data_IF_030224169418
#
_entry.id   IF_030224169418
#
_cell.length_a   1.000
_cell.length_b   1.000
_cell.length_c   1.000
_cell.angle_alpha   90.00
_cell.angle_beta   90.00
_cell.angle_gamma   90.00
#
_symmetry.space_group_name_H-M   'P 1'
#
loop_
_entity.id
_entity.type
_entity.pdbx_description
1 polymer ?
#
# COMPACT_ATOMS: atom_id res chain seq x y z
N UNK A 1 76.72 8.67 31.26
CA UNK A 1 75.16 9.52 30.40
C UNK A 1 74.91 9.95 29.44
N UNK A 2 74.15 9.42 28.60
CA UNK A 2 73.75 10.27 27.59
C UNK A 2 72.77 8.69 27.00
N UNK A 3 71.35 9.57 26.79
CA UNK A 3 70.05 8.32 26.00
C UNK A 3 70.21 9.34 24.63
N UNK A 4 69.48 7.84 24.17
CA UNK A 4 69.50 8.38 22.62
C UNK A 4 68.29 7.19 22.37
N UNK A 5 66.90 7.27 22.13
CA UNK A 5 65.67 6.98 21.93
C UNK A 5 65.43 6.97 20.64
N UNK A 6 65.17 5.98 19.44
CA UNK A 6 64.43 5.97 18.20
C UNK A 6 62.86 6.48 17.99
N UNK A 7 62.78 7.70 16.73
CA UNK A 7 61.32 8.48 17.15
C UNK A 7 60.60 7.61 16.44
N UNK A 8 59.22 7.29 16.25
CA UNK A 8 58.73 5.88 15.81
C UNK A 8 57.63 7.33 15.00
N UNK A 9 57.86 7.23 13.52
CA UNK A 9 57.07 7.91 12.64
C UNK A 9 55.60 7.57 12.48
N UNK A 10 54.53 7.91 13.03
CA UNK A 10 53.38 6.92 12.73
C UNK A 10 52.84 7.77 12.00
N UNK A 11 52.53 7.59 10.40
CA UNK A 11 52.07 8.61 9.48
C UNK A 11 50.56 7.45 8.97
N UNK A 12 49.92 8.71 9.67
CA UNK A 12 48.68 8.38 9.80
C UNK A 12 47.44 8.29 8.16
N UNK A 13 47.45 7.46 7.75
CA UNK A 13 46.66 7.36 6.33
C UNK A 13 44.92 7.90 6.63
N UNK A 14 44.53 9.04 6.60
CA UNK A 14 42.97 9.17 6.68
C UNK A 14 42.41 9.03 5.28
N UNK A 15 41.73 8.01 5.77
CA UNK A 15 40.18 7.40 4.69
C UNK A 15 39.35 8.37 4.39
N UNK A 16 39.29 8.89 3.92
CA UNK A 16 37.83 10.23 3.48
C UNK A 16 36.91 8.91 3.32
N UNK A 17 35.88 8.40 4.03
CA UNK A 17 34.51 7.55 3.90
C UNK A 17 33.96 9.10 2.78
N UNK A 18 33.93 7.98 1.74
CA UNK A 18 32.56 9.05 0.82
C UNK A 18 31.16 8.27 0.72
N UNK A 19 30.78 9.38 1.61
CA UNK A 19 29.15 9.46 1.99
C UNK A 19 28.40 9.20 0.37
N UNK A 20 28.13 8.48 -0.70
CA UNK A 20 27.34 8.87 -1.24
C UNK A 20 25.93 8.79 -0.63
N UNK A 21 25.01 9.76 -1.20
CA UNK A 21 23.88 9.86 -0.76
C UNK A 21 22.94 8.54 -1.35
N UNK A 22 22.29 7.95 0.02
CA UNK A 22 21.46 6.30 -0.58
C UNK A 22 20.24 7.61 -1.26
N UNK A 23 20.17 7.65 -2.77
CA UNK A 23 18.78 8.13 -3.60
C UNK A 23 18.12 7.16 -3.02
N UNK A 24 17.02 7.68 -2.31
CA UNK A 24 15.99 6.57 -2.18
C UNK A 24 14.84 6.38 -3.70
N UNK A 25 14.59 5.62 -3.72
CA UNK A 25 13.98 5.07 -5.17
C UNK A 25 12.53 5.17 -4.90
N UNK A 26 11.79 5.73 -5.70
CA UNK A 26 10.48 6.03 -5.44
C UNK A 26 9.38 4.38 -5.75
N UNK A 27 9.20 3.90 -4.66
CA UNK A 27 8.49 2.42 -4.70
C UNK A 27 7.16 2.11 -5.29
N UNK A 28 6.69 3.31 -5.23
CA UNK A 28 5.21 3.54 -5.68
C UNK A 28 5.05 4.85 -6.23
N UNK A 29 4.06 5.13 -7.57
CA UNK A 29 2.97 6.37 -7.44
C UNK A 29 2.10 6.07 -7.65
N UNK A 30 1.58 7.52 -7.13
CA UNK A 30 0.08 7.82 -7.49
C UNK A 30 -0.59 7.59 -9.19
N UNK A 31 -1.02 6.41 -9.62
CA UNK A 31 -1.42 5.98 -10.67
C UNK A 31 -2.59 6.92 -10.77
N UNK A 32 -3.87 6.67 -10.43
CA UNK A 32 -5.22 7.50 -10.42
C UNK A 32 -5.50 8.06 -9.18
N UNK A 33 -6.17 8.92 -9.13
CA UNK A 33 -6.48 10.26 -8.26
C UNK A 33 -7.94 10.33 -8.61
N UNK A 34 -9.04 10.62 -7.46
CA UNK A 34 -10.28 10.93 -7.45
C UNK A 34 -10.61 11.90 -6.19
N UNK A 35 -10.57 13.23 -5.90
CA UNK A 35 -10.52 13.68 -4.83
C UNK A 35 -8.81 14.09 -4.09
N UNK A 36 -9.10 14.26 -2.75
CA UNK A 36 -7.80 14.52 -2.03
C UNK A 36 -6.88 13.03 -1.46
N UNK A 37 -5.59 13.00 -1.72
CA UNK A 37 -4.33 12.39 -0.95
C UNK A 37 -3.82 13.30 -0.29
N UNK A 38 -3.60 12.74 0.43
CA UNK A 38 -2.06 13.88 1.36
C UNK A 38 -1.15 12.48 2.04
N UNK A 39 0.52 13.11 2.26
CA UNK A 39 1.02 12.07 2.58
C UNK A 39 1.87 13.27 3.96
N UNK A 40 1.76 12.22 4.97
CA UNK A 40 2.99 12.36 5.94
C UNK A 40 4.06 11.56 5.73
N UNK A 41 5.25 12.28 5.71
CA UNK A 41 6.37 11.73 5.30
C UNK A 41 7.35 11.64 6.93
N UNK A 42 8.24 10.59 7.23
CA UNK A 42 9.00 10.04 8.16
C UNK A 42 9.73 11.54 8.83
N UNK A 43 9.74 12.56 7.95
CA UNK A 43 10.27 13.81 8.83
C UNK A 43 9.24 14.99 9.54
N UNK A 44 8.13 14.11 9.28
CA UNK A 44 6.82 14.99 9.55
C UNK A 44 6.11 15.92 8.99
N UNK A 45 6.82 16.85 7.57
CA UNK A 45 6.26 17.22 6.61
C UNK A 45 4.66 16.39 5.99
N UNK A 46 3.70 17.34 5.79
CA UNK A 46 2.45 17.05 5.32
C UNK A 46 2.26 17.60 3.96
N UNK A 47 2.01 16.85 2.79
CA UNK A 47 2.09 17.31 1.80
C UNK A 47 0.91 16.43 0.82
N UNK A 48 0.12 17.55 -0.12
CA UNK A 48 -1.05 16.99 -1.13
C UNK A 48 -0.22 16.11 -2.29
N UNK A 49 -1.29 15.04 -2.48
CA UNK A 49 -0.30 14.10 -3.43
C UNK A 49 -1.14 14.11 -4.57
N UNK A 50 -0.60 14.76 -5.98
CA UNK A 50 -1.19 14.22 -6.71
C UNK A 50 -1.19 13.06 -7.83
N UNK A 51 -1.56 12.90 -9.16
CA UNK A 51 -1.71 11.88 -10.06
C UNK A 51 -0.07 11.85 -10.55
N UNK A 52 0.73 10.59 -10.42
CA UNK A 52 2.22 10.50 -10.56
C UNK A 52 2.85 11.14 -9.24
N UNK A 53 2.84 11.22 -8.36
CA UNK A 53 3.52 12.09 -7.29
C UNK A 53 4.38 10.61 -6.86
N UNK A 54 5.33 10.94 -6.28
CA UNK A 54 6.48 9.61 -6.14
C UNK A 54 5.62 9.24 -4.46
N UNK A 55 6.06 7.92 -3.92
CA UNK A 55 5.43 7.68 -2.24
C UNK A 55 6.59 6.69 -2.21
N UNK A 56 7.22 7.11 -0.75
CA UNK A 56 8.29 6.23 -0.40
C UNK A 56 8.23 5.27 1.25
N UNK A 57 8.95 4.61 0.87
CA UNK A 57 8.59 3.58 2.52
C UNK A 57 9.12 4.59 3.48
N UNK A 58 8.10 4.40 4.61
CA UNK A 58 7.91 5.24 5.42
C UNK A 58 6.70 6.40 5.66
N UNK A 59 6.28 6.20 4.52
CA UNK A 59 4.90 7.39 3.98
C UNK A 59 4.13 6.84 5.05
N UNK A 60 3.36 7.73 5.37
CA UNK A 60 1.48 7.67 5.87
C UNK A 60 0.86 8.54 4.67
N UNK A 61 -0.23 7.76 4.28
CA UNK A 61 -0.80 7.98 2.91
C UNK A 61 -1.94 8.21 3.62
N UNK A 62 -3.17 9.20 3.43
CA UNK A 62 -4.19 9.37 3.62
C UNK A 62 -5.22 10.15 2.45
N UNK A 63 -6.45 9.08 1.99
CA UNK A 63 -7.52 9.84 1.49
C UNK A 63 -8.44 10.26 2.42
N UNK A 64 -8.96 11.63 2.21
CA UNK A 64 -10.07 12.54 2.29
C UNK A 64 -11.92 11.16 1.97
N UNK A 65 -12.44 12.36 2.37
CA UNK A 65 -14.11 11.89 2.22
C UNK A 65 -14.07 11.66 1.03
N UNK A 66 -14.81 11.38 0.10
CA UNK A 66 -14.98 11.09 -1.49
C UNK A 66 -14.51 10.77 -1.93
N UNK A 67 -12.83 10.44 -1.66
CA UNK A 67 -11.74 10.63 -2.57
C UNK A 67 -11.10 8.83 -2.60
N UNK A 68 -10.45 8.71 -3.84
CA UNK A 68 -9.81 7.62 -4.26
C UNK A 68 -8.56 7.53 -5.00
N UNK A 69 -7.50 6.55 -4.13
CA UNK A 69 -6.35 6.70 -5.29
C UNK A 69 -5.69 5.10 -5.26
N UNK A 70 -5.06 5.12 -6.10
CA UNK A 70 -4.69 3.73 -6.53
C UNK A 70 -3.01 4.09 -6.71
N UNK A 71 -2.64 3.20 -6.02
CA UNK A 71 -0.61 3.17 -6.14
C UNK A 71 -0.55 2.47 -6.38
N UNK A 72 0.52 2.69 -7.80
CA UNK A 72 1.16 1.66 -8.39
C UNK A 72 2.25 1.38 -7.86
N UNK A 73 3.12 0.33 -7.70
CA UNK A 73 4.35 -0.05 -7.37
C UNK A 73 5.49 -0.81 -8.32
N UNK A 74 6.57 -0.90 -7.89
CA UNK A 74 7.56 -1.29 -9.10
C UNK A 74 7.79 -3.14 -9.59
N UNK A 75 7.03 -3.46 -8.68
CA UNK A 75 6.86 -4.65 -8.78
C UNK A 75 5.81 -5.30 -9.84
N UNK A 76 5.04 -4.22 -10.13
CA UNK A 76 3.61 -4.24 -10.80
C UNK A 76 2.50 -4.23 -10.01
N UNK A 77 2.65 -4.14 -8.40
CA UNK A 77 1.58 -4.38 -7.73
C UNK A 77 0.26 -3.32 -7.77
N UNK A 78 -0.79 -3.46 -7.70
CA UNK A 78 -1.60 -2.22 -7.46
C UNK A 78 -2.25 -2.20 -6.22
N UNK A 79 -2.25 -1.11 -5.24
CA UNK A 79 -3.33 -0.72 -4.42
C UNK A 79 -4.40 0.21 -4.54
N UNK A 80 -5.29 0.00 -4.28
CA UNK A 80 -6.48 1.10 -4.51
C UNK A 80 -7.09 1.43 -2.97
N UNK A 81 -6.90 2.43 -2.78
CA UNK A 81 -6.88 3.50 -1.25
C UNK A 81 -8.87 3.70 -1.53
N UNK A 82 -9.55 3.30 -0.71
CA UNK A 82 -11.06 4.10 -0.83
C UNK A 82 -11.05 5.48 0.02
N UNK A 83 -12.27 6.15 0.21
CA UNK A 83 -12.47 7.18 0.90
C UNK A 83 -12.01 7.05 2.60
N UNK A 84 -11.48 7.83 3.21
CA UNK A 84 -11.40 7.29 4.50
C UNK A 84 -10.25 6.54 4.80
N UNK A 85 -9.27 6.62 4.00
CA UNK A 85 -8.27 5.36 4.25
C UNK A 85 -7.15 6.00 4.59
N UNK A 86 -6.64 5.22 5.82
CA UNK A 86 -5.00 5.63 6.20
C UNK A 86 -3.95 4.70 6.23
N UNK A 87 -3.34 4.33 4.90
CA UNK A 87 -2.08 3.94 4.93
C UNK A 87 -0.54 4.08 5.28
N UNK A 88 0.24 3.08 5.74
CA UNK A 88 1.77 3.20 5.40
C UNK A 88 2.55 2.27 5.09
N UNK A 89 3.15 2.74 4.31
CA UNK A 89 4.57 1.61 3.59
C UNK A 89 5.54 1.37 4.33
N UNK A 90 5.55 0.36 5.16
CA UNK A 90 6.12 -0.15 6.58
C UNK A 90 7.61 -0.50 5.47
N UNK A 91 7.59 -1.59 4.61
CA UNK A 91 8.97 -2.13 3.86
C UNK A 91 8.75 -2.18 2.43
N UNK A 92 9.30 -2.01 1.56
CA UNK A 92 9.26 -2.49 0.28
C UNK A 92 10.70 -2.57 -0.01
N UNK A 93 10.98 -3.73 -0.72
CA UNK A 93 12.12 -3.85 -1.86
C UNK A 93 11.90 -4.91 -2.72
N UNK A 94 11.64 -4.96 -3.71
CA UNK A 94 12.13 -5.18 -5.25
C UNK A 94 13.11 -4.98 -6.22
N UNK A 95 13.35 -6.16 -6.90
CA UNK A 95 15.07 -6.06 -7.50
C UNK A 95 14.60 -7.35 -8.47
N UNK A 96 14.47 -7.32 -9.25
CA UNK A 96 14.22 -8.50 -10.47
C UNK A 96 15.36 -9.29 -10.72
N UNK A 97 16.48 -8.97 -10.40
CA UNK A 97 17.92 -10.10 -9.69
C UNK A 97 17.77 -10.89 -8.55
N UNK A 98 17.35 -10.22 -7.73
CA UNK A 98 17.24 -10.79 -6.45
C UNK A 98 16.03 -10.82 -5.51
N UNK A 99 15.36 -11.87 -5.57
CA UNK A 99 14.09 -12.37 -5.39
C UNK A 99 14.13 -12.64 -3.66
N UNK A 100 15.48 -13.27 -3.11
CA UNK A 100 15.57 -13.46 -1.87
C UNK A 100 15.52 -12.23 -0.86
N UNK A 101 15.79 -11.12 -1.31
CA UNK A 101 15.13 -9.59 -1.03
C UNK A 101 13.81 -8.95 -1.46
N UNK A 102 12.90 -9.82 -1.83
CA UNK A 102 11.62 -8.98 -1.58
C UNK A 102 11.35 -8.78 -0.50
N UNK A 103 10.47 -7.85 -0.34
CA UNK A 103 10.05 -7.46 0.25
C UNK A 103 8.51 -6.45 0.37
N UNK A 104 7.47 -6.53 0.82
CA UNK A 104 6.41 -5.61 1.16
C UNK A 104 5.81 -5.85 2.31
N UNK A 105 5.82 -4.70 2.87
CA UNK A 105 4.57 -4.50 4.22
C UNK A 105 3.92 -3.20 3.97
N UNK A 106 2.76 -3.39 4.33
CA UNK A 106 1.49 -2.22 4.67
C UNK A 106 0.87 -2.45 5.87
N UNK A 107 1.10 -1.11 6.81
CA UNK A 107 -0.33 -1.10 7.44
C UNK A 107 -1.61 -0.52 7.05
N UNK A 108 -2.57 -1.12 6.81
CA UNK A 108 -4.16 -0.02 7.32
C UNK A 108 -4.43 -0.02 8.58
N UNK A 109 -4.52 1.49 8.66
CA UNK A 109 -4.85 1.91 10.24
C UNK A 109 -6.76 2.03 10.25
N UNK A 110 -7.14 2.51 9.09
CA UNK A 110 -8.23 2.84 9.07
C UNK A 110 -8.86 2.81 7.84
N UNK A 111 -9.86 2.48 7.47
CA UNK A 111 -10.59 2.41 5.99
C UNK A 111 -10.83 1.52 4.99
N UNK A 112 -10.36 1.60 4.07
CA UNK A 112 -10.44 0.34 2.96
C UNK A 112 -9.60 0.35 1.92
N UNK A 113 -8.53 -0.70 1.29
CA UNK A 113 -8.27 -0.80 0.32
C UNK A 113 -8.54 -2.24 -0.69
N UNK A 114 -8.26 -2.31 -1.96
CA UNK A 114 -8.47 -3.72 -2.81
C UNK A 114 -6.60 -3.20 -3.36
N UNK A 115 -5.99 -4.66 -2.99
CA UNK A 115 -4.83 -5.08 -3.09
C UNK A 115 -4.37 -5.87 -4.39
N UNK A 116 -4.14 -5.87 -5.17
CA UNK A 116 -3.73 -6.37 -6.81
C UNK A 116 -1.94 -6.91 -6.38
N UNK A 117 -2.29 -7.83 -6.19
CA UNK A 117 -0.71 -8.58 -5.62
C UNK A 117 0.37 -8.34 -6.95
N UNK A 118 2.12 -7.64 -7.12
CA UNK A 118 2.70 -7.39 -7.70
C UNK A 118 3.51 -8.94 -7.85
N UNK A 119 4.86 -8.79 -8.58
CA UNK A 119 5.62 -9.64 -9.09
C UNK A 119 6.22 -10.47 -7.52
N UNK A 120 6.37 -9.40 -6.43
CA UNK A 120 6.75 -10.25 -5.26
C UNK A 120 5.86 -10.76 -4.22
N UNK A 121 4.34 -10.91 -4.58
CA UNK A 121 3.45 -11.39 -3.72
C UNK A 121 3.31 -12.59 -4.99
N UNK A 122 3.49 -12.91 -6.39
CA UNK A 122 3.86 -14.05 -7.58
C UNK A 122 4.81 -15.07 -7.07
N UNK A 123 6.44 -14.23 -7.27
CA UNK A 123 7.36 -14.92 -7.33
C UNK A 123 7.91 -15.68 -6.10
N UNK A 124 7.73 -14.42 -5.09
CA UNK A 124 9.00 -15.06 -3.86
C UNK A 124 8.16 -16.44 -3.63
N UNK A 125 9.40 -17.40 -2.99
CA UNK A 125 9.17 -18.52 -1.85
C UNK A 125 9.18 -18.38 -0.57
N UNK A 126 9.11 -17.23 -0.24
CA UNK A 126 9.40 -16.34 1.23
C UNK A 126 8.05 -15.93 1.36
N UNK A 127 7.16 -16.92 2.32
CA UNK A 127 5.82 -16.47 2.91
C UNK A 127 5.62 -15.58 3.42
N UNK A 128 6.81 -14.65 3.69
CA UNK A 128 6.68 -13.41 4.75
C UNK A 128 7.28 -12.50 3.59
N UNK A 129 7.47 -12.75 2.69
CA UNK A 129 7.68 -11.31 1.81
C UNK A 129 6.64 -10.22 1.89
N UNK A 130 5.55 -10.57 1.94
CA UNK A 130 4.33 -9.66 1.67
C UNK A 130 3.40 -10.09 2.90
N UNK A 131 3.21 -8.95 3.53
CA UNK A 131 2.67 -8.16 4.41
C UNK A 131 1.53 -7.26 4.88
N UNK A 132 0.35 -7.52 4.65
CA UNK A 132 -0.67 -6.41 4.59
C UNK A 132 -1.22 -6.55 5.94
N UNK A 133 -0.30 -5.91 7.20
CA UNK A 133 -1.18 -5.37 8.70
C UNK A 133 -2.27 -4.48 8.50
N UNK A 134 -2.49 -4.89 9.41
CA UNK A 134 -4.32 -4.41 9.82
C UNK A 134 -4.61 -3.88 11.38
N UNK A 135 -5.74 -3.48 12.27
CA UNK A 135 -5.97 -2.93 13.81
C UNK A 135 -6.29 -4.50 13.98
N UNK A 136 -6.63 -5.66 13.59
CA UNK A 136 -7.06 -6.98 14.43
C UNK A 136 -6.22 -8.42 13.64
N UNK A 137 -5.45 -7.96 12.44
CA UNK A 137 -5.06 -9.01 11.72
C UNK A 137 -3.79 -8.91 10.93
N UNK A 138 -2.85 -9.82 10.56
CA UNK A 138 -2.00 -9.78 9.52
C UNK A 138 -2.25 -10.53 8.09
N UNK A 139 -2.73 -10.33 7.04
CA UNK A 139 -2.91 -11.04 5.63
C UNK A 139 -1.71 -10.96 4.67
N UNK A 140 -1.72 -12.11 4.49
CA UNK A 140 -0.39 -12.51 3.87
C UNK A 140 -1.28 -13.20 2.81
N UNK A 141 -0.24 -13.74 1.64
CA UNK A 141 -0.59 -13.94 0.09
C UNK A 141 -0.20 -15.10 -0.25
N UNK A 142 -1.02 -15.39 -1.34
CA UNK A 142 -0.11 -16.71 -2.41
C UNK A 142 -0.33 -16.14 -3.63
N UNK A 143 -0.03 -14.89 -4.29
CA UNK A 143 -0.81 -14.08 -5.50
C UNK A 143 -2.27 -13.70 -5.59
N UNK A 144 -2.70 -12.76 -5.26
CA UNK A 144 -4.32 -12.89 -4.81
C UNK A 144 -4.45 -11.08 -5.25
N UNK A 145 -6.11 -11.61 -5.66
CA UNK A 145 -6.16 -9.94 -5.47
C UNK A 145 -7.41 -9.81 -4.96
N UNK A 146 -7.53 -9.02 -3.84
CA UNK A 146 -8.39 -9.15 -2.22
C UNK A 146 -8.88 -7.69 -1.97
N UNK A 147 -10.00 -7.71 -1.15
CA UNK A 147 -10.25 -6.46 -0.28
C UNK A 147 -9.76 -6.73 1.25
N UNK A 148 -9.26 -5.35 1.84
CA UNK A 148 -9.39 -5.48 3.13
C UNK A 148 -9.80 -4.10 3.94
N UNK A 149 -11.23 -4.10 4.74
CA UNK A 149 -11.95 -3.17 4.96
C UNK A 149 -11.72 -3.73 6.43
N UNK A 150 -10.95 -1.88 7.65
CA UNK A 150 -11.10 -1.72 8.56
C UNK A 150 -12.10 -1.09 9.47
N UNK A 151 -13.58 -1.53 9.90
CA UNK A 151 -14.39 -0.81 10.33
C UNK A 151 -13.79 -0.30 11.75
N UNK A 152 -13.92 0.30 12.23
CA UNK A 152 -13.20 1.05 13.78
C UNK A 152 -14.52 1.00 14.34
N UNK A 153 -14.07 0.53 16.21
CA UNK A 153 -14.88 1.07 16.71
C UNK A 153 -15.57 2.26 17.10
N UNK A 154 -16.59 2.70 17.19
CA UNK A 154 -17.18 3.78 17.48
C UNK A 154 -16.21 4.37 19.03
N UNK A 155 -16.42 5.72 19.17
CA UNK A 155 -15.78 6.74 20.29
C UNK A 155 -16.08 6.45 21.54
N UNK A 156 -15.60 6.80 22.58
CA UNK A 156 -15.84 6.35 23.89
C UNK A 156 -17.68 7.14 23.90
N UNK A 157 -18.39 6.52 24.41
CA UNK A 157 -19.53 6.94 24.64
C UNK A 157 -20.76 7.61 22.88
N UNK A 158 -20.02 6.54 22.28
CA UNK A 158 -21.23 6.58 20.84
C UNK A 158 -21.19 5.23 20.58
N UNK A 159 -22.46 5.12 19.46
CA UNK A 159 -22.87 3.48 19.28
C UNK A 159 -22.71 3.95 17.92
N UNK A 160 -22.30 2.07 17.38
CA UNK A 160 -22.16 2.11 16.39
C UNK A 160 -23.19 2.82 15.03
N UNK A 161 -22.57 3.07 13.96
CA UNK A 161 -23.75 2.78 13.20
C UNK A 161 -24.48 1.89 12.85
N UNK A 162 -26.00 1.81 12.75
CA UNK A 162 -26.41 0.71 12.58
C UNK A 162 -26.84 0.73 11.22
N UNK A 163 -26.35 1.10 10.18
CA UNK A 163 -25.91 0.29 8.63
C UNK A 163 -24.42 -0.25 8.83
N UNK A 164 -23.53 -0.10 9.36
CA UNK A 164 -22.63 -0.71 9.52
C UNK A 164 -22.32 -2.33 9.90
N UNK A 165 -21.97 -2.90 9.51
CA UNK A 165 -21.18 -4.30 10.19
C UNK A 165 -20.53 -4.02 11.11
N UNK A 166 -20.42 -4.84 12.31
CA UNK A 166 -19.58 -4.93 13.83
C UNK A 166 -18.42 -4.33 13.39
N UNK A 167 -17.76 -3.73 14.51
CA UNK A 167 -16.65 -3.18 14.15
C UNK A 167 -15.01 -4.41 13.87
N UNK A 168 -14.04 -4.49 13.26
CA UNK A 168 -13.17 -5.42 13.22
C UNK A 168 -12.88 -5.10 11.30
N UNK A 169 -11.89 -5.92 11.39
CA UNK A 169 -11.52 -6.31 9.79
C UNK A 169 -12.10 -6.90 8.71
N UNK A 170 -12.88 -6.79 8.01
CA UNK A 170 -13.11 -7.77 6.71
C UNK A 170 -12.35 -7.78 5.56
N UNK A 171 -12.09 -8.92 5.45
CA UNK A 171 -11.54 -9.29 4.20
C UNK A 171 -12.42 -10.53 3.06
N UNK A 172 -12.09 -9.95 1.44
CA UNK A 172 -12.40 -10.74 0.74
C UNK A 172 -11.79 -10.73 -0.42
N UNK A 173 -11.94 -11.92 -1.28
CA UNK A 173 -10.82 -12.74 -2.16
C UNK A 173 -11.87 -12.68 -3.74
N UNK A 174 -10.88 -11.77 -4.79
CA UNK A 174 -12.26 -11.52 -6.07
C UNK A 174 -10.89 -13.09 -6.64
N UNK A 175 -9.58 -12.99 -6.29
CA UNK A 175 -8.69 -14.24 -7.10
C UNK A 175 -7.81 -14.71 -5.88
N UNK A 176 -7.26 -16.01 -6.22
CA UNK A 176 -6.51 -16.67 -5.61
C UNK A 176 -6.82 -17.23 -3.54
N UNK A 177 -6.01 -16.77 -2.89
CA UNK A 177 -6.39 -16.96 -1.30
C UNK A 177 -5.30 -16.22 -0.61
N UNK A 178 -5.75 -15.94 0.50
CA UNK A 178 -5.04 -15.05 1.57
C UNK A 178 -4.76 -15.72 2.38
N UNK A 179 -4.26 -15.69 3.55
CA UNK A 179 -3.65 -15.97 4.81
C UNK A 179 -4.37 -15.09 5.83
N UNK A 180 -5.26 -15.01 6.55
CA UNK A 180 -5.59 -14.27 7.07
C UNK A 180 -5.21 -14.57 8.50
N UNK A 181 -4.46 -14.24 9.85
CA UNK A 181 -4.24 -14.50 10.46
C UNK A 181 -3.94 -13.65 11.85
N UNK A 182 -4.63 -14.24 13.17
CA UNK A 182 -4.98 -13.59 14.06
C UNK A 182 -4.95 -14.56 15.19
N UNK A 183 -4.71 -14.19 16.96
CA UNK A 183 -4.39 -14.92 18.05
C UNK A 183 -3.79 -16.22 17.98
N UNK A 184 -2.55 -15.91 16.81
CA UNK A 184 -1.82 -17.03 16.45
C UNK A 184 -2.07 -18.54 15.49
N UNK A 185 -3.24 -17.88 15.34
CA UNK A 185 -3.84 -18.79 13.84
C UNK A 185 -4.02 -18.57 12.74
N UNK A 186 -3.67 -19.56 11.90
CA UNK A 186 -3.80 -18.78 10.31
C UNK A 186 -5.04 -19.32 10.35
N UNK A 187 -6.14 -18.46 9.16
CA UNK A 187 -6.92 -18.35 8.62
C UNK A 187 -7.19 -18.75 7.06
N UNK A 188 -7.32 -19.44 6.13
CA UNK A 188 -7.28 -19.80 4.31
C UNK A 188 -8.64 -18.72 3.89
N UNK A 189 -8.48 -17.78 3.65
CA UNK A 189 -9.33 -17.20 3.32
C UNK A 189 -9.47 -17.16 1.49
N UNK A 190 -10.33 -17.88 0.70
CA UNK A 190 -10.45 -18.16 -0.71
C UNK A 190 -11.38 -17.06 -1.70
N UNK A 191 -11.99 -17.41 -2.59
CA UNK A 191 -12.84 -16.57 -3.44
C UNK A 191 -14.20 -17.37 -2.79
N UNK A 192 -15.12 -15.89 -2.61
CA UNK A 192 -16.77 -16.33 -2.33
C UNK A 192 -16.43 -15.88 -0.93
N UNK A 193 -15.43 -16.18 -0.04
CA UNK A 193 -15.18 -16.47 1.03
C UNK A 193 -15.31 -14.87 1.95
N UNK A 194 -15.88 -14.30 3.21
CA UNK A 194 -15.39 -13.20 3.85
C UNK A 194 -14.61 -14.14 5.14
N UNK A 195 -13.49 -13.41 5.21
CA UNK A 195 -12.97 -13.25 6.86
C UNK A 195 -12.86 -12.25 7.56
N UNK A 196 -13.19 -12.34 8.70
CA UNK A 196 -13.21 -11.25 9.76
C UNK A 196 -12.83 -11.89 10.45
N UNK A 197 -11.83 -10.45 11.30
CA UNK A 197 -11.02 -10.33 12.53
C UNK A 197 -11.81 -9.12 13.63
N UNK A 198 -12.15 -9.12 14.82
CA UNK A 198 -12.65 -8.03 15.54
C UNK A 198 -10.95 -7.89 16.75
N UNK A 199 -9.72 -8.80 16.73
CA UNK A 199 -9.24 -8.85 17.75
C UNK A 199 -8.19 -9.33 17.40
N UNK A 200 -6.41 -8.77 17.63
CA UNK A 200 -5.59 -9.34 16.72
C UNK A 200 -4.85 -10.72 18.37
N UNK A 201 -5.63 -10.83 18.92
CA UNK A 201 -5.70 -12.15 19.93
C UNK A 201 -6.36 -13.14 20.02
N UNK A 202 -7.62 -12.86 19.03
CA UNK A 202 -8.38 -14.08 18.82
C UNK A 202 -8.36 -14.23 17.64
N UNK A 203 -8.92 -15.86 17.22
CA UNK A 203 -8.83 -16.38 15.88
C UNK A 203 -9.62 -15.82 15.21
N UNK A 204 -9.28 -16.07 13.87
CA UNK A 204 -10.03 -14.83 12.89
C UNK A 204 -11.04 -16.03 12.10
N UNK A 205 -12.08 -15.96 11.72
CA UNK A 205 -13.36 -16.62 11.33
C UNK A 205 -14.02 -15.97 9.96
N UNK A 206 -14.64 -17.56 8.93
CA UNK A 206 -15.31 -17.51 8.11
C UNK A 206 -16.78 -16.55 8.79
N UNK A 207 -17.36 -15.83 7.56
CA UNK A 207 -18.82 -15.52 8.14
C UNK A 207 -19.50 -15.58 6.72
N UNK A 208 -20.69 -15.33 6.79
CA UNK A 208 -21.42 -14.92 5.47
C UNK A 208 -21.30 -13.86 4.84
N UNK A 209 -21.43 -13.26 3.88
CA UNK A 209 -21.02 -11.82 3.47
C UNK A 209 -22.12 -10.78 4.12
N UNK A 210 -21.48 -9.83 5.21
CA UNK A 210 -22.69 -8.92 5.30
C UNK A 210 -23.39 -8.24 4.32
N UNK A 211 -24.55 -8.08 4.79
CA UNK A 211 -25.51 -7.13 3.28
C UNK A 211 -25.07 -6.05 3.36
N UNK A 212 -24.35 -5.08 4.20
CA UNK A 212 -23.68 -4.19 4.15
C UNK A 212 -22.25 -4.05 3.88
N UNK A 213 -21.87 -4.42 3.64
CA UNK A 213 -20.20 -4.81 3.58
C UNK A 213 -19.96 -3.61 2.71
N UNK A 214 -18.98 -2.46 2.59
CA UNK A 214 -18.67 -1.28 2.07
C UNK A 214 -17.83 -1.80 1.03
N UNK A 215 -18.20 -1.40 -0.33
CA UNK A 215 -17.97 -2.41 -1.81
C UNK A 215 -16.75 -1.02 -2.08
N UNK A 216 -15.17 -1.84 -2.26
CA UNK A 216 -14.19 -0.87 -3.46
C UNK A 216 -14.79 -0.69 -4.56
N UNK A 217 -15.49 0.41 -4.97
CA UNK A 217 -16.06 0.42 -6.00
C UNK A 217 -15.32 1.81 -6.46
N UNK A 218 -14.40 2.32 -7.10
CA UNK A 218 -14.05 4.01 -7.04
C UNK A 218 -15.08 4.11 -8.18
N UNK A 219 -15.00 5.34 -8.84
CA UNK A 219 -15.79 6.57 -10.02
C UNK A 219 -15.22 5.43 -11.54
N UNK A 220 -16.63 5.36 -12.54
CA UNK A 220 -16.39 4.98 -13.59
C UNK A 220 -14.69 5.01 -14.38
N UNK A 221 -15.08 7.17 -13.67
CA UNK A 221 -13.86 7.83 -14.74
C UNK A 221 -12.15 7.00 -14.21
N UNK A 222 -12.34 6.60 -13.09
CA UNK A 222 -10.87 6.30 -12.50
C UNK A 222 -10.31 4.85 -12.94
N UNK A 223 -9.33 5.03 -13.38
CA UNK A 223 -8.72 3.36 -14.01
C UNK A 223 -8.86 4.19 -15.36
N UNK A 224 -9.41 4.89 -15.81
CA UNK A 224 -9.64 5.20 -17.27
C UNK A 224 -8.02 6.23 -18.07
N UNK A 225 -7.12 5.52 -18.55
CA UNK A 225 -6.24 6.18 -19.00
C UNK A 225 -7.09 6.69 -20.36
N UNK A 226 -7.06 7.98 -19.94
CA UNK A 226 -7.73 8.98 -21.35
C UNK A 226 -7.11 8.85 -22.30
N UNK A 227 -7.86 8.21 -23.23
CA UNK A 227 -7.77 8.05 -24.90
C UNK A 227 -7.45 9.03 -25.17
N UNK A 228 -5.65 9.60 -25.64
CA UNK A 228 -5.30 11.21 -26.52
C UNK A 228 -6.80 10.49 -27.85
N UNK A 229 -7.12 11.64 -27.81
CA UNK A 229 -8.24 11.82 -28.93
C UNK A 229 -7.58 11.75 -30.33
N UNK A 230 -7.10 11.24 -30.74
CA UNK A 230 -6.46 11.39 -32.18
C UNK A 230 -7.30 12.63 -32.97
N UNK A 231 -6.92 13.91 -32.79
CA UNK A 231 -7.33 15.03 -33.84
C UNK A 231 -6.93 14.56 -34.91
N UNK A 232 -7.97 13.75 -35.61
CA UNK A 232 -7.96 13.73 -36.91
C UNK A 232 -8.12 14.85 -37.98
N UNK A 233 -7.19 15.75 -38.06
CA UNK A 233 -6.72 16.70 -39.23
C UNK A 233 -6.98 16.04 -40.33
N UNK A 234 -8.55 15.56 -40.60
CA UNK A 234 -9.24 15.07 -41.77
C UNK A 234 -9.41 16.92 -42.36
N UNK A 235 -8.74 16.41 -43.73
CA UNK A 235 -8.72 17.71 -44.31
C UNK A 235 -10.05 17.54 -44.81
N UNK A 236 -10.74 19.19 -45.47
CA UNK A 236 -11.68 19.25 -46.03
C UNK A 236 -12.82 19.91 -45.35
N UNK A 237 -12.81 21.38 -44.74
CA UNK A 237 -14.00 21.87 -44.25
C UNK A 237 -13.53 23.29 -44.89
N UNK A 238 -14.25 23.19 -46.01
CA UNK A 238 -14.46 24.85 -46.37
C UNK A 238 -14.83 25.79 -45.95
N UNK A 239 -14.52 27.11 -45.94
CA UNK A 239 -15.03 28.30 -45.37
C UNK A 239 -16.15 28.85 -46.02
N UNK A 240 -17.49 28.81 -45.72
CA UNK A 240 -18.57 29.64 -46.53
C UNK A 240 -18.71 30.93 -45.25
N UNK A 241 -18.52 31.67 -46.03
CA UNK A 241 -18.76 32.90 -45.49
C UNK A 241 -20.26 33.88 -45.59
N UNK A 242 -21.35 33.17 -44.81
CA UNK A 242 -22.80 34.34 -45.19
C UNK A 242 -22.39 35.72 -44.58
#
# INVERSE_FOLDING_TARGET
MQVSAPRLSVRALAAAALLAPLLAFAQATVQHLSGTLSVQRPDGSVLALAERSDVFVGDVISTERDSYAQLRFTDGGQVTLRPSTQVKIEAYGYDEGRPERDSFAMQLFRGGLRSLTGLIGKRTPNRSAYRMLTSTATIGIRGTDYSAIDIPAPGPGESAPSDLPPPGVYVTVAEGQIAFIAGGLELVVGVGQVGFSNNINLPPKLIPPPLNLPQVTPPPTFGQTLKTSSINAGSNMECVVQ
#
